data_IF_566019482665
#
_entry.id   IF_566019482665
#
_cell.length_a   1.000
_cell.length_b   1.000
_cell.length_c   1.000
_cell.angle_alpha   90.00
_cell.angle_beta   90.00
_cell.angle_gamma   90.00
#
_symmetry.space_group_name_H-M   'P 1'
#
loop_
_entity.id
_entity.type
_entity.pdbx_description
1 polymer ?
#
# COMPACT_ATOMS: atom_id res chain seq x y z
N UNK A 1 9.53 -3.87 6.32
CA UNK A 1 9.27 -5.28 6.77
C UNK A 1 9.15 -5.71 8.05
N UNK A 2 9.30 -4.77 9.13
CA UNK A 2 9.35 -4.85 10.46
C UNK A 2 9.92 -6.36 10.95
N UNK A 3 10.05 -6.51 12.32
CA UNK A 3 10.85 -7.26 12.89
C UNK A 3 11.25 -8.76 12.86
N UNK A 4 9.87 -9.19 11.59
CA UNK A 4 9.39 -10.74 11.65
C UNK A 4 8.28 -11.32 13.17
N UNK A 5 8.58 -10.78 14.08
CA UNK A 5 7.49 -10.68 15.29
C UNK A 5 7.63 -9.65 16.07
N UNK A 6 6.28 -9.21 16.17
CA UNK A 6 5.73 -7.58 17.00
C UNK A 6 6.06 -8.01 18.77
N UNK A 7 5.84 -7.15 19.34
CA UNK A 7 6.51 -7.63 20.81
C UNK A 7 5.34 -8.30 21.95
N UNK A 8 4.18 -8.05 20.59
CA UNK A 8 2.73 -8.59 21.28
C UNK A 8 2.94 -10.34 20.63
N UNK A 9 3.82 -10.60 19.65
CA UNK A 9 4.14 -11.92 19.41
C UNK A 9 3.23 -11.78 17.63
N UNK A 10 2.84 -10.91 17.56
CA UNK A 10 2.03 -10.99 16.06
C UNK A 10 3.31 -11.21 14.81
N UNK A 11 3.10 -12.08 14.28
CA UNK A 11 3.51 -11.99 13.00
C UNK A 11 3.40 -11.18 12.28
N UNK A 12 4.87 -10.41 11.65
CA UNK A 12 4.90 -9.36 10.15
C UNK A 12 4.76 -9.90 9.07
N UNK A 13 3.90 -9.28 7.88
CA UNK A 13 3.97 -9.73 6.83
C UNK A 13 4.89 -10.67 5.99
N UNK A 14 6.41 -10.79 6.31
CA UNK A 14 7.11 -11.68 5.30
C UNK A 14 6.61 -12.82 6.23
N UNK A 15 6.62 -13.44 7.43
CA UNK A 15 6.53 -14.40 8.26
C UNK A 15 5.55 -14.90 7.01
N UNK A 16 4.34 -14.20 7.50
CA UNK A 16 3.12 -14.92 6.73
C UNK A 16 3.41 -14.81 5.26
N UNK A 17 3.81 -13.92 4.29
CA UNK A 17 3.89 -15.04 3.26
C UNK A 17 5.19 -15.69 2.83
N UNK A 18 5.84 -16.37 3.63
CA UNK A 18 6.44 -17.06 3.50
C UNK A 18 6.37 -18.21 4.05
N UNK A 19 5.50 -18.46 5.24
CA UNK A 19 4.49 -19.44 5.45
C UNK A 19 3.75 -20.18 4.81
N UNK A 20 2.75 -19.22 3.95
CA UNK A 20 1.93 -19.50 2.56
C UNK A 20 2.74 -20.35 1.49
N UNK A 21 4.12 -19.69 1.28
CA UNK A 21 4.49 -19.80 0.55
C UNK A 21 5.26 -21.35 0.20
N UNK A 22 6.18 -21.70 1.58
CA UNK A 22 6.43 -22.72 1.84
C UNK A 22 5.34 -24.10 1.97
N UNK A 23 3.85 -23.90 1.69
CA UNK A 23 2.70 -25.05 1.72
C UNK A 23 2.47 -25.35 0.33
N UNK A 24 2.87 -24.65 -0.43
CA UNK A 24 2.83 -24.26 -2.15
C UNK A 24 3.78 -24.66 -2.65
N UNK A 25 3.70 -25.75 -3.29
CA UNK A 25 4.68 -26.59 -4.46
C UNK A 25 5.10 -25.48 -5.17
N UNK A 26 4.37 -24.97 -5.94
CA UNK A 26 4.75 -24.26 -7.24
C UNK A 26 5.24 -22.72 -6.70
N UNK A 27 4.56 -21.95 -5.64
CA UNK A 27 5.61 -20.50 -4.69
C UNK A 27 7.23 -21.85 -4.11
N UNK A 28 7.58 -22.91 -3.83
CA UNK A 28 8.64 -22.88 -3.37
C UNK A 28 9.37 -23.44 -4.75
N UNK A 29 9.05 -23.61 -5.77
CA UNK A 29 10.31 -23.84 -6.40
C UNK A 29 10.78 -21.90 -7.38
N UNK A 30 9.67 -20.87 -7.49
CA UNK A 30 9.26 -20.10 -8.17
C UNK A 30 9.60 -18.72 -7.58
N UNK A 31 9.28 -18.53 -6.12
CA UNK A 31 9.18 -17.30 -5.66
C UNK A 31 10.19 -16.97 -5.36
N UNK A 32 10.81 -15.74 -5.59
CA UNK A 32 11.61 -15.08 -5.13
C UNK A 32 10.98 -13.70 -3.76
N UNK A 33 11.61 -13.87 -3.00
CA UNK A 33 11.05 -12.59 -1.93
C UNK A 33 12.13 -11.91 -1.36
N UNK A 34 12.20 -10.35 -1.50
CA UNK A 34 13.00 -9.49 -0.94
C UNK A 34 12.57 -8.57 -0.07
N UNK A 35 12.93 -8.35 1.12
CA UNK A 35 12.48 -7.40 2.21
C UNK A 35 13.06 -6.34 3.00
N UNK A 36 12.82 -5.10 3.01
CA UNK A 36 13.52 -4.18 3.30
C UNK A 36 13.09 -3.48 4.32
N UNK A 37 13.69 -3.28 5.66
CA UNK A 37 13.32 -2.37 6.83
C UNK A 37 14.19 -1.45 6.58
N UNK A 38 14.08 0.11 7.47
CA UNK A 38 15.06 0.82 7.52
C UNK A 38 15.87 1.12 8.79
N UNK A 39 15.18 0.20 9.81
CA UNK A 39 15.89 0.10 11.15
C UNK A 39 16.76 -1.25 10.83
N UNK A 40 17.69 -1.45 11.12
CA UNK A 40 18.97 -2.55 11.46
C UNK A 40 18.29 -3.50 12.13
N UNK A 41 18.09 -3.36 13.82
CA UNK A 41 17.29 -4.26 14.48
C UNK A 41 16.51 -4.77 14.25
N UNK A 42 15.26 -4.14 13.23
CA UNK A 42 14.06 -4.79 12.56
C UNK A 42 14.48 -6.09 11.73
N UNK A 43 15.37 -5.52 10.81
CA UNK A 43 16.23 -6.02 9.60
C UNK A 43 16.72 -7.46 10.17
N UNK A 44 17.88 -7.39 11.39
CA UNK A 44 18.42 -8.17 11.89
C UNK A 44 17.51 -9.61 12.14
N UNK A 45 16.27 -8.75 13.49
CA UNK A 45 15.76 -9.62 13.95
C UNK A 45 14.24 -10.50 12.91
N UNK A 46 14.37 -9.57 11.99
CA UNK A 46 13.94 -10.53 10.69
C UNK A 46 14.35 -11.77 9.96
N UNK A 47 15.92 -11.62 9.70
CA UNK A 47 16.53 -12.32 9.29
C UNK A 47 16.50 -13.71 10.05
N UNK A 48 16.74 -13.47 11.40
CA UNK A 48 16.46 -15.04 12.56
C UNK A 48 15.34 -15.41 12.36
N UNK A 49 14.28 -14.28 12.51
CA UNK A 49 12.77 -15.38 12.50
C UNK A 49 12.66 -16.05 11.47
N UNK A 50 13.51 -15.70 9.88
CA UNK A 50 13.24 -15.98 8.70
C UNK A 50 13.59 -17.73 9.08
N UNK A 51 15.29 -17.81 9.14
CA UNK A 51 16.07 -18.79 9.62
C UNK A 51 15.44 -19.92 10.66
N UNK A 52 14.90 -19.68 11.24
CA UNK A 52 13.80 -20.29 12.63
C UNK A 52 12.30 -21.05 11.91
N UNK A 53 11.82 -20.14 10.92
CA UNK A 53 10.59 -20.92 10.14
C UNK A 53 10.78 -21.92 9.69
N UNK A 54 10.12 -23.08 10.04
CA UNK A 54 9.73 -24.74 9.45
C UNK A 54 9.93 -24.69 8.24
N UNK A 55 10.69 -25.38 7.25
CA UNK A 55 10.48 -25.74 6.34
C UNK A 55 10.94 -24.48 5.20
N UNK A 56 11.63 -23.14 5.90
CA UNK A 56 12.24 -22.44 4.84
C UNK A 56 13.40 -23.17 4.17
N UNK A 57 14.06 -24.23 4.33
CA UNK A 57 14.96 -24.57 3.19
C UNK A 57 14.14 -25.29 1.97
N UNK A 58 12.67 -25.32 1.79
CA UNK A 58 12.15 -26.15 1.33
C UNK A 58 12.14 -24.78 -0.42
N UNK A 59 12.48 -23.99 -0.34
CA UNK A 59 12.30 -22.65 -0.99
C UNK A 59 13.40 -22.26 -2.17
N UNK A 60 13.67 -22.69 -3.42
CA UNK A 60 14.26 -22.75 -4.20
C UNK A 60 15.24 -21.60 -4.00
N UNK A 61 14.55 -20.30 -3.54
CA UNK A 61 14.78 -18.94 -3.48
C UNK A 61 15.50 -18.17 -2.12
N UNK A 62 16.26 -18.52 -1.28
CA UNK A 62 16.14 -18.36 -0.13
C UNK A 62 15.91 -16.83 0.24
N UNK A 63 15.17 -16.42 0.68
CA UNK A 63 14.70 -14.93 1.28
C UNK A 63 15.68 -13.83 1.52
N UNK A 64 15.60 -13.02 0.64
CA UNK A 64 16.76 -11.45 1.03
C UNK A 64 16.15 -10.77 1.80
N UNK A 65 16.74 -10.37 2.60
CA UNK A 65 16.54 -9.58 3.55
C UNK A 65 17.68 -8.16 3.83
N UNK A 66 16.81 -6.50 3.54
CA UNK A 66 17.85 -5.52 3.22
C UNK A 66 17.51 -4.73 3.94
N UNK A 67 18.30 -4.01 4.69
CA UNK A 67 18.35 -2.71 5.36
C UNK A 67 18.75 -1.20 4.26
N UNK A 68 17.98 -1.09 3.91
CA UNK A 68 17.78 0.71 2.87
C UNK A 68 16.65 1.70 3.32
N UNK A 69 17.12 2.88 3.09
CA UNK A 69 15.91 3.94 3.78
C UNK A 69 15.37 3.96 2.16
N UNK A 70 13.98 3.72 2.55
CA UNK A 70 13.10 3.97 1.34
C UNK A 70 13.34 5.46 0.13
N UNK A 71 14.36 5.66 -0.72
CA UNK A 71 13.88 7.12 -1.02
C UNK A 71 14.69 6.87 -3.07
N UNK A 72 15.60 8.08 -3.68
CA UNK A 72 15.76 7.59 -4.90
C UNK A 72 16.23 6.92 -5.49
N UNK A 73 17.20 6.02 -4.46
CA UNK A 73 18.22 5.39 -4.41
C UNK A 73 17.89 4.16 -5.29
N UNK A 74 16.79 3.56 -3.97
CA UNK A 74 15.89 2.46 -4.59
C UNK A 74 14.89 2.57 -5.87
N UNK A 75 14.23 3.79 -6.37
CA UNK A 75 13.97 3.88 -7.45
C UNK A 75 14.92 3.93 -8.37
N UNK A 76 16.11 4.70 -7.92
CA UNK A 76 17.21 4.16 -9.68
C UNK A 76 17.67 2.86 -10.06
N UNK A 77 17.31 2.02 -8.46
CA UNK A 77 18.17 0.70 -8.79
C UNK A 77 16.88 -0.13 -9.64
N UNK A 78 15.65 0.04 -9.06
CA UNK A 78 14.48 -0.61 -9.98
C UNK A 78 14.77 -0.32 -11.35
N UNK A 79 14.89 0.79 -11.67
CA UNK A 79 15.01 1.45 -12.78
C UNK A 79 16.04 0.80 -13.99
N UNK A 80 17.19 0.24 -13.43
CA UNK A 80 18.62 0.09 -13.91
C UNK A 80 18.13 -1.78 -14.00
N UNK A 81 17.38 -2.81 -13.50
CA UNK A 81 16.86 -3.78 -13.04
C UNK A 81 16.07 -4.61 -13.98
N UNK A 82 15.69 -5.17 -14.69
CA UNK A 82 14.70 -6.26 -15.38
C UNK A 82 14.08 -6.90 -14.25
N UNK A 83 13.15 -6.36 -13.81
CA UNK A 83 12.20 -7.01 -13.27
C UNK A 83 11.57 -8.04 -14.22
N UNK A 84 11.40 -9.69 -13.21
CA UNK A 84 10.37 -10.61 -13.23
C UNK A 84 9.20 -10.24 -12.79
N UNK A 85 7.92 -10.98 -12.88
CA UNK A 85 6.52 -10.66 -12.82
C UNK A 85 6.55 -10.69 -10.90
N UNK A 86 6.45 -9.24 -10.37
CA UNK A 86 6.27 -8.64 -9.22
C UNK A 86 5.24 -8.16 -8.64
N UNK A 87 5.06 -8.55 -7.20
CA UNK A 87 3.91 -7.55 -6.14
C UNK A 87 4.83 -6.72 -5.67
N UNK A 88 5.33 -5.58 -5.51
CA UNK A 88 5.37 -4.39 -4.78
C UNK A 88 4.78 -3.90 -3.59
N UNK A 89 5.08 -4.10 -2.88
CA UNK A 89 4.75 -3.45 -1.58
C UNK A 89 5.48 -2.40 -0.90
N UNK A 90 4.87 -1.26 -0.63
CA UNK A 90 6.13 -0.11 0.21
C UNK A 90 4.77 0.82 1.25
N UNK A 91 5.06 0.73 2.17
CA UNK A 91 5.14 1.38 3.58
C UNK A 91 5.59 2.54 3.91
N UNK A 92 5.65 3.64 3.06
CA UNK A 92 6.25 4.88 3.38
C UNK A 92 6.16 5.51 4.67
N UNK A 93 7.28 5.72 5.70
CA UNK A 93 7.09 6.55 6.52
C UNK A 93 6.36 8.11 6.62
N UNK A 94 4.75 8.22 6.58
CA UNK A 94 4.40 9.44 5.98
C UNK A 94 4.32 9.55 4.56
N UNK A 95 5.11 10.86 4.10
CA UNK A 95 5.34 11.25 2.92
C UNK A 95 7.03 10.84 2.03
N UNK A 96 7.44 10.85 3.17
CA UNK A 96 9.07 10.24 2.73
C UNK A 96 8.72 8.75 1.78
N UNK A 97 9.70 9.11 0.56
CA UNK A 97 10.03 7.20 -0.15
C UNK A 97 8.92 6.99 -0.93
N UNK A 98 7.86 7.07 -0.91
CA UNK A 98 7.08 7.58 -1.91
C UNK A 98 6.76 8.64 -3.40
N UNK A 99 6.99 8.29 -4.30
CA UNK A 99 7.14 9.25 -5.54
C UNK A 99 6.14 8.28 -6.69
N UNK A 100 5.98 8.94 -7.55
CA UNK A 100 5.53 9.15 -9.08
C UNK A 100 6.42 7.90 -9.76
N UNK A 101 7.78 8.52 -9.66
CA UNK A 101 8.77 8.01 -10.31
C UNK A 101 9.20 6.16 -9.51
N UNK A 102 8.92 6.40 -8.41
CA UNK A 102 9.03 4.73 -7.35
C UNK A 102 8.07 3.86 -8.00
N UNK A 103 6.94 4.30 -8.07
CA UNK A 103 5.92 3.70 -8.76
C UNK A 103 6.23 3.31 -10.09
N UNK A 104 6.71 4.36 -10.73
CA UNK A 104 6.88 4.01 -12.90
C UNK A 104 7.93 3.13 -12.75
N UNK A 105 8.84 2.83 -12.05
CA UNK A 105 10.28 2.00 -11.84
C UNK A 105 9.72 1.12 -11.65
N UNK A 106 8.69 0.20 -10.68
CA UNK A 106 8.37 -1.19 -10.66
C UNK A 106 7.46 -1.14 -11.81
N UNK A 107 6.44 -0.12 -12.31
CA UNK A 107 5.37 -0.45 -13.45
C UNK A 107 6.38 -0.86 -15.10
N UNK A 108 7.17 -0.59 -14.65
CA UNK A 108 7.65 -0.34 -16.11
C UNK A 108 7.52 -1.75 -16.63
N UNK A 109 7.94 -2.91 -16.24
CA UNK A 109 8.43 -4.64 -16.70
C UNK A 109 6.84 -4.83 -16.61
N UNK A 110 6.72 -6.04 -17.50
CA UNK A 110 5.83 -6.70 -17.63
C UNK A 110 5.08 -7.51 -16.18
N UNK A 111 4.18 -7.88 -15.98
CA UNK A 111 3.79 -8.58 -14.92
C UNK A 111 3.92 -7.96 -13.72
N UNK A 112 3.92 -6.68 -13.26
CA UNK A 112 4.59 -6.03 -12.33
C UNK A 112 3.24 -4.98 -11.65
N UNK A 113 3.07 -5.55 -10.22
CA UNK A 113 2.16 -4.57 -9.80
C UNK A 113 2.16 -3.71 -8.31
N UNK A 114 1.64 -2.67 -8.20
CA UNK A 114 2.47 -2.40 -6.84
C UNK A 114 1.33 -1.37 -5.76
N UNK A 115 1.61 -2.15 -4.76
CA UNK A 115 0.18 -1.92 -3.69
C UNK A 115 1.22 -0.27 -2.51
N UNK A 116 0.86 0.25 -2.44
CA UNK A 116 1.28 1.41 -1.29
C UNK A 116 0.50 2.16 -0.25
N UNK A 117 1.02 2.25 1.31
CA UNK A 117 0.28 2.62 2.10
C UNK A 117 0.39 4.18 2.09
N UNK A 118 -1.54 4.78 1.56
CA UNK A 118 -1.20 6.07 1.30
C UNK A 118 -2.11 6.92 2.44
N UNK A 119 -1.00 7.49 3.98
CA UNK A 119 -1.60 8.20 4.86
C UNK A 119 -2.32 9.61 4.60
N UNK A 120 -3.38 9.49 3.97
CA UNK A 120 -3.91 10.85 3.64
C UNK A 120 -4.04 12.01 4.46
N UNK A 121 -3.81 11.83 5.96
CA UNK A 121 -3.86 12.66 7.05
C UNK A 121 -2.68 13.40 7.04
N UNK A 122 -1.43 12.77 6.45
CA UNK A 122 -0.05 13.24 6.73
C UNK A 122 0.02 14.08 5.48
N UNK A 123 -0.60 13.73 4.10
CA UNK A 123 -0.55 14.39 2.77
C UNK A 123 -1.48 15.48 2.66
N UNK A 124 -2.59 15.45 3.27
CA UNK A 124 -3.68 16.56 3.65
C UNK A 124 -2.70 17.72 4.24
N UNK A 125 -2.14 17.65 5.62
CA UNK A 125 -1.34 18.92 5.94
C UNK A 125 -0.45 19.03 5.50
N UNK A 126 0.53 17.97 4.52
CA UNK A 126 2.05 18.03 3.65
C UNK A 126 1.33 18.95 2.58
N UNK A 127 0.39 18.82 2.04
CA UNK A 127 -0.24 19.99 0.37
C UNK A 127 0.46 21.50 1.12
N UNK A 128 -0.17 22.41 2.60
CA UNK A 128 -0.10 23.33 2.84
C UNK A 128 1.55 23.62 3.11
N UNK A 129 2.18 22.65 3.55
CA UNK A 129 3.39 23.02 4.35
C UNK A 129 4.61 22.61 3.28
N UNK A 130 5.06 24.19 2.96
CA UNK A 130 6.25 24.17 2.60
C UNK A 130 7.57 23.29 2.76
N UNK A 131 7.90 22.85 3.59
CA UNK A 131 9.10 21.86 4.28
C UNK A 131 8.83 20.85 3.95
N UNK A 132 7.58 20.38 3.25
CA UNK A 132 7.59 19.27 2.28
C UNK A 132 6.87 19.27 1.09
N UNK A 133 7.05 20.26 0.24
CA UNK A 133 6.64 20.89 -0.56
C UNK A 133 7.09 20.03 -1.79
N UNK A 134 8.34 19.79 -1.96
CA UNK A 134 9.29 18.50 -2.49
C UNK A 134 8.62 17.00 -2.80
N UNK A 135 8.20 16.38 -0.94
CA UNK A 135 7.82 15.21 -1.38
C UNK A 135 6.14 15.38 -2.07
N UNK A 136 5.48 16.36 -1.46
CA UNK A 136 4.26 16.73 -2.23
C UNK A 136 4.45 16.28 -4.10
N UNK A 137 5.26 17.41 -4.50
CA UNK A 137 5.53 17.18 -6.08
C UNK A 137 6.23 15.85 -6.51
N UNK A 138 6.82 15.31 -5.74
CA UNK A 138 7.22 13.91 -5.81
C UNK A 138 5.65 13.25 -6.30
N UNK A 139 5.20 13.54 -5.64
CA UNK A 139 3.63 12.49 -5.40
C UNK A 139 2.95 12.42 -6.35
N UNK A 140 2.88 13.92 -6.72
CA UNK A 140 1.40 14.02 -8.07
C UNK A 140 2.17 14.98 -8.83
N UNK A 141 3.35 15.52 -9.00
CA UNK A 141 4.00 16.48 -10.02
C UNK A 141 3.75 17.85 -9.70
N UNK A 142 4.53 18.89 -9.64
CA UNK A 142 4.50 19.79 -9.32
C UNK A 142 2.89 20.68 -9.86
N UNK A 143 3.10 20.74 -10.77
CA UNK A 143 1.28 21.39 -11.77
C UNK A 143 0.26 20.96 -10.85
N UNK A 144 -0.04 19.80 -10.61
CA UNK A 144 -1.07 19.02 -10.34
C UNK A 144 -1.28 19.33 -8.72
N UNK A 145 0.55 19.28 -7.65
CA UNK A 145 0.44 19.39 -6.26
C UNK A 145 -0.53 21.04 -6.27
N UNK A 146 0.25 22.43 -7.08
CA UNK A 146 -0.22 23.33 -7.07
C UNK A 146 -1.65 23.67 -7.45
N UNK A 147 -1.85 22.99 -8.70
CA UNK A 147 -3.57 22.88 -8.68
C UNK A 147 -4.52 22.53 -7.90
N UNK A 148 -3.89 21.37 -6.86
CA UNK A 148 -5.04 20.77 -6.13
C UNK A 148 -4.79 21.70 -4.45
N UNK A 149 -3.42 22.20 -4.29
CA UNK A 149 -3.89 22.79 -3.30
C UNK A 149 -4.67 24.30 -3.05
N UNK A 150 -4.72 25.36 -4.39
CA UNK A 150 -5.87 26.15 -4.45
C UNK A 150 -7.17 25.27 -4.31
N UNK A 151 -7.42 24.18 -5.00
CA UNK A 151 -9.03 23.44 -5.22
C UNK A 151 -9.21 23.44 -3.72
N UNK A 152 -8.23 22.71 -2.74
CA UNK A 152 -8.72 22.29 -1.25
C UNK A 152 -8.78 23.32 -0.17
N UNK A 153 -8.63 24.67 -0.36
CA UNK A 153 -9.08 25.53 0.60
C UNK A 153 -10.85 25.80 0.80
N UNK A 154 -11.27 25.34 -0.67
CA UNK A 154 -12.85 25.71 -0.24
C UNK A 154 -13.57 24.28 -0.03
N UNK A 155 -12.69 23.00 0.55
CA UNK A 155 -13.40 22.10 0.04
C UNK A 155 -13.74 21.52 1.51
N UNK A 156 -14.66 20.80 1.89
CA UNK A 156 -15.03 19.92 3.69
C UNK A 156 -14.11 18.69 3.60
N UNK A 157 -13.96 18.87 4.68
CA UNK A 157 -12.67 17.09 5.27
C UNK A 157 -12.91 16.05 4.40
N UNK A 158 -14.49 15.87 3.94
CA UNK A 158 -14.87 14.76 3.33
C UNK A 158 -14.43 14.84 1.46
N UNK A 159 -14.71 15.87 1.36
CA UNK A 159 -14.59 16.68 -0.37
C UNK A 159 -12.94 16.34 -0.27
N UNK A 160 -12.07 17.01 0.53
CA UNK A 160 -10.80 17.14 0.24
C UNK A 160 -9.79 15.55 0.45
N UNK A 161 -10.25 14.96 1.29
CA UNK A 161 -9.69 13.17 0.84
C UNK A 161 -10.38 12.43 -0.45
N UNK A 162 -11.48 13.05 -0.94
CA UNK A 162 -11.98 12.52 -2.34
C UNK A 162 -11.05 13.02 -3.47
N UNK A 163 -10.85 14.43 -3.18
CA UNK A 163 -9.78 15.37 -3.87
C UNK A 163 -8.41 15.10 -3.98
N UNK A 164 -7.73 14.49 -2.85
CA UNK A 164 -6.36 14.45 -2.83
C UNK A 164 -6.62 12.80 -3.49
N UNK A 165 -7.10 11.55 -3.50
CA UNK A 165 -7.38 10.37 -3.63
C UNK A 165 -7.42 10.33 -5.16
N UNK A 166 -8.41 11.25 -5.67
CA UNK A 166 -8.63 10.96 -7.20
C UNK A 166 -7.41 11.77 -7.78
N UNK A 167 -6.94 13.21 -7.16
CA UNK A 167 -5.71 13.34 -7.87
C UNK A 167 -4.50 12.33 -7.71
N UNK A 168 -4.48 11.74 -6.73
CA UNK A 168 -3.53 10.74 -6.70
C UNK A 168 -3.73 9.89 -8.02
N UNK A 169 -4.71 9.32 -8.41
CA UNK A 169 -4.98 8.42 -8.89
C UNK A 169 -4.83 8.41 -10.74
N UNK A 170 -5.42 9.77 -10.79
CA UNK A 170 -5.11 10.43 -12.17
C UNK A 170 -3.49 10.23 -12.39
N UNK A 171 -3.04 11.55 -11.35
CA UNK A 171 -1.38 11.32 -11.57
C UNK A 171 -0.72 9.72 -12.01
N UNK A 172 -1.15 8.52 -11.08
CA UNK A 172 -0.51 7.38 -11.99
C UNK A 172 -0.88 6.93 -12.70
N UNK A 173 -2.37 7.04 -13.43
CA UNK A 173 -2.40 6.75 -14.65
C UNK A 173 -1.72 7.25 -15.20
N UNK A 174 -1.41 8.55 -15.24
CA UNK A 174 -0.57 9.26 -16.38
C UNK A 174 0.66 8.70 -16.15
N UNK A 175 1.27 8.25 -15.19
CA UNK A 175 2.57 7.03 -15.08
C UNK A 175 2.42 6.07 -15.81
N UNK A 176 1.43 5.49 -16.28
CA UNK A 176 1.60 4.27 -16.88
C UNK A 176 0.70 3.37 -16.07
N UNK A 177 0.18 3.49 -14.68
CA UNK A 177 -0.67 2.87 -13.92
C UNK A 177 -1.96 2.32 -14.25
N UNK A 178 -2.27 2.01 -15.53
CA UNK A 178 -3.90 1.99 -16.45
C UNK A 178 -5.07 1.55 -15.48
N UNK A 179 -4.95 1.15 -14.38
CA UNK A 179 -6.09 0.23 -13.12
C UNK A 179 -5.15 1.21 -12.03
N UNK A 180 -5.81 1.75 -11.28
CA UNK A 180 -5.96 2.13 -9.42
C UNK A 180 -7.22 2.39 -8.95
N UNK A 181 -6.87 1.54 -7.93
CA UNK A 181 -7.99 0.92 -6.81
C UNK A 181 -6.98 1.46 -5.60
N UNK A 182 -7.78 2.51 -4.73
CA UNK A 182 -8.01 2.51 -3.45
C UNK A 182 -9.27 1.44 -2.92
N UNK A 183 -8.13 1.54 -1.57
CA UNK A 183 -9.29 0.74 -0.16
C UNK A 183 -9.39 1.97 1.09
N UNK A 184 -10.07 2.19 1.40
CA UNK A 184 -10.22 2.90 3.04
C UNK A 184 -10.11 2.21 3.77
N UNK A 185 -9.00 2.79 5.42
CA UNK A 185 -9.32 1.96 6.25
C UNK A 185 -9.50 3.37 7.17
N UNK A 186 -10.51 3.22 7.86
CA UNK A 186 -11.15 3.88 9.14
C UNK A 186 -10.88 3.73 10.37
N UNK A 187 -10.62 4.84 10.87
CA UNK A 187 -9.93 4.27 12.49
C UNK A 187 -10.30 3.51 13.80
N UNK A 188 -10.09 3.24 14.77
CA UNK A 188 -11.04 2.27 15.91
C UNK A 188 -12.14 2.48 16.12
N UNK A 189 -12.84 4.21 15.68
CA UNK A 189 -14.09 4.81 16.09
C UNK A 189 -15.06 4.62 14.90
N UNK A 190 -14.53 4.58 13.48
CA UNK A 190 -14.90 4.42 12.47
C UNK A 190 -15.41 5.16 11.84
N UNK A 191 -15.13 6.61 12.63
CA UNK A 191 -15.75 8.29 12.23
C UNK A 191 -14.56 9.22 11.12
N UNK A 192 -13.17 8.19 10.89
CA UNK A 192 -12.40 9.18 10.24
C UNK A 192 -11.74 7.95 9.67
N UNK A 193 -11.14 8.27 8.09
CA UNK A 193 -10.09 7.29 7.31
C UNK A 193 -8.49 7.79 8.00
N UNK A 194 -8.46 6.93 8.32
CA UNK A 194 -6.83 6.79 8.58
C UNK A 194 -5.87 6.71 7.67
N UNK A 195 -5.51 6.09 7.11
CA UNK A 195 -4.76 5.65 5.48
C UNK A 195 -5.62 5.42 4.53
N UNK A 196 -4.97 5.39 3.11
CA UNK A 196 -5.60 4.10 1.70
C UNK A 196 -4.46 3.32 1.70
N UNK A 197 -5.16 2.06 0.99
CA UNK A 197 -3.82 1.49 0.74
C UNK A 197 -4.63 1.66 -1.13
N UNK A 198 -3.39 1.33 -1.83
CA UNK A 198 -3.14 1.98 -3.15
C UNK A 198 -3.01 0.76 -4.24
N UNK A 199 -3.35 0.38 -5.03
CA UNK A 199 -2.75 -0.63 -5.82
C UNK A 199 -3.29 0.18 -7.04
N UNK A 200 -2.00 -0.29 -8.04
CA UNK A 200 -1.81 0.42 -9.27
C UNK A 200 -1.27 -0.76 -10.26
N UNK A 201 -2.12 -1.16 -11.31
CA UNK A 201 -1.63 -1.97 -12.20
C UNK A 201 -1.44 -1.65 -14.13
N UNK A 202 -0.96 -2.22 -14.48
CA UNK A 202 -1.41 -2.22 -16.23
C UNK A 202 -2.05 -3.33 -16.74
N UNK A 203 -2.92 -4.57 -16.00
CA UNK A 203 -3.48 -5.32 -16.71
C UNK A 203 -4.90 -5.52 -15.96
N UNK A 204 -6.08 -6.02 -16.70
CA UNK A 204 -7.27 -6.04 -16.25
C UNK A 204 -7.44 -7.28 -15.06
N UNK A 205 -6.49 -8.45 -15.68
CA UNK A 205 -6.49 -9.48 -14.54
C UNK A 205 -5.77 -9.28 -13.25
N UNK A 206 -5.07 -8.77 -12.88
CA UNK A 206 -4.82 -8.22 -11.55
C UNK A 206 -5.69 -7.26 -11.26
N UNK A 207 -6.18 -6.54 -11.85
CA UNK A 207 -7.34 -5.44 -11.64
C UNK A 207 -8.45 -6.08 -11.19
N UNK A 208 -8.37 -6.95 -11.89
CA UNK A 208 -10.10 -7.94 -11.44
C UNK A 208 -9.67 -8.95 -9.89
N UNK A 209 -8.61 -9.30 -9.79
CA UNK A 209 -8.56 -10.48 -8.99
C UNK A 209 -7.90 -9.71 -7.35
N UNK A 210 -7.76 -8.20 -8.09
CA UNK A 210 -7.24 -6.94 -6.57
C UNK A 210 -9.28 -6.69 -5.76
N UNK A 211 -9.48 -6.25 -6.95
CA UNK A 211 -10.70 -5.44 -7.03
C UNK A 211 -11.71 -6.60 -5.95
N UNK A 212 -11.28 -8.05 -6.34
CA UNK A 212 -12.43 -8.78 -5.41
C UNK A 212 -11.64 -9.46 -4.15
N UNK A 213 -10.77 -9.15 -4.36
CA UNK A 213 -10.23 -9.58 -2.96
C UNK A 213 -10.22 -8.18 -1.65
N UNK A 214 -10.00 -6.92 -2.43
CA UNK A 214 -10.54 -5.86 -1.56
C UNK A 214 -12.28 -5.63 -1.40
N UNK A 215 -13.05 -6.27 -2.44
CA UNK A 215 -14.48 -6.25 -2.09
C UNK A 215 -15.16 -6.97 -0.98
N UNK A 216 -14.39 -8.26 -1.02
CA UNK A 216 -14.05 -9.58 0.32
C UNK A 216 -14.00 -8.53 2.01
N UNK A 217 -12.74 -8.05 1.33
CA UNK A 217 -12.24 -7.44 2.70
C UNK A 217 -12.89 -6.09 3.36
N UNK A 218 -13.88 -5.57 2.48
CA UNK A 218 -14.83 -4.60 2.64
C UNK A 218 -15.47 -4.66 3.99
N UNK A 219 -15.97 -4.01 4.89
CA UNK A 219 -16.53 -4.36 5.63
C UNK A 219 -17.66 -4.17 5.61
N UNK A 220 -18.42 -3.36 4.60
CA UNK A 220 -19.75 -3.41 3.98
C UNK A 220 -19.74 -4.07 2.97
N UNK A 221 -21.21 -4.05 2.30
CA UNK A 221 -21.68 -4.17 1.06
C UNK A 221 -23.30 -3.20 1.55
N UNK A 222 -23.08 -2.25 0.65
CA UNK A 222 -24.35 -1.52 0.14
C UNK A 222 -25.17 -2.07 -1.29
N UNK A 223 -26.12 -2.27 -1.28
CA UNK A 223 -27.19 -2.54 -3.05
C UNK A 223 -26.13 -3.73 -3.24
N UNK A 224 -25.72 -4.39 -2.44
CA UNK A 224 -24.77 -5.87 -3.36
C UNK A 224 -23.81 -5.10 -3.64
N UNK A 225 -23.17 -4.14 -3.39
CA UNK A 225 -21.92 -3.15 -3.64
C UNK A 225 -20.88 -3.19 -2.62
N UNK A 226 -19.76 -3.76 -2.64
CA UNK A 226 -18.47 -3.68 -1.46
C UNK A 226 -17.99 -1.86 -1.49
N UNK A 227 -17.91 -1.48 -0.19
CA UNK A 227 -17.73 -0.17 0.33
C UNK A 227 -16.30 -0.14 -0.36
N UNK A 228 -15.43 -0.80 -0.82
CA UNK A 228 -14.31 -0.88 -0.93
C UNK A 228 -13.35 -0.05 0.89
N UNK A 229 -14.03 -0.11 1.46
CA UNK A 229 -13.48 0.33 2.75
C UNK A 229 -13.72 -0.83 3.72
N UNK A 230 -12.85 -0.47 4.69
CA UNK A 230 -12.41 -1.47 5.76
C UNK A 230 -12.82 -0.72 7.60
N UNK A 231 -13.83 -1.10 8.23
CA UNK A 231 -14.29 -0.13 9.37
C UNK A 231 -14.25 -1.05 10.42
N UNK A 232 -13.36 -1.08 11.31
CA UNK A 232 -13.02 -1.73 12.31
C UNK A 232 -14.44 -1.31 13.23
N UNK A 233 -14.80 -0.48 13.54
CA UNK A 233 -16.37 -0.48 14.14
C UNK A 233 -17.76 -0.70 14.01
N UNK A 234 -17.57 -0.83 12.61
CA UNK A 234 -18.79 -1.87 12.07
C UNK A 234 -18.80 -3.22 11.90
N UNK A 235 -17.78 -3.84 12.58
CA UNK A 235 -17.45 -5.34 13.14
C UNK A 235 -17.59 -5.15 14.39
N UNK A 236 -17.38 -4.44 15.12
CA UNK A 236 -18.03 -4.78 16.67
C UNK A 236 -19.30 -4.32 17.13
N UNK A 237 -20.19 -3.65 16.32
CA UNK A 237 -21.51 -2.83 16.32
C UNK A 237 -22.48 -3.01 15.35
N UNK A 238 -22.74 -4.14 14.08
CA UNK A 238 -23.81 -4.16 13.09
C UNK A 238 -24.71 -3.65 13.47
N UNK A 239 -25.91 -4.17 14.38
CA UNK A 239 -27.00 -3.63 14.73
C UNK A 239 -27.23 -2.06 14.71
N UNK A 240 -26.37 -1.05 15.45
CA UNK A 240 -26.29 0.06 15.75
C UNK A 240 -26.30 0.74 14.89
N UNK A 241 -25.24 -0.24 13.98
CA UNK A 241 -24.91 1.44 12.73
C UNK A 241 -26.26 0.61 11.49
N UNK A 242 -26.55 0.21 11.73
CA UNK A 242 -27.70 -0.18 10.71
C UNK A 242 -28.96 0.62 10.64
N UNK A 243 -29.37 0.59 11.93
CA UNK A 243 -30.53 1.51 12.82
C UNK A 243 -29.76 3.14 12.83
N UNK A 244 -28.98 3.57 12.37
CA UNK A 244 -28.18 4.95 12.25
C UNK A 244 -28.31 5.72 10.83
N UNK A 245 -28.47 4.90 9.84
CA UNK A 245 -28.39 5.05 8.48
C UNK A 245 -29.92 6.01 7.43
N UNK A 246 -29.55 6.61 7.26
CA UNK A 246 -31.29 7.33 6.63
C UNK A 246 -31.67 6.55 5.44
N UNK A 247 -33.05 6.14 5.95
CA UNK A 247 -34.02 5.33 4.80
C UNK A 247 -33.79 5.78 4.03
N UNK A 248 -32.65 6.36 3.09
CA UNK A 248 -32.83 6.63 1.44
C UNK A 248 -31.87 5.12 0.55
#
# INVERSE_FOLDING_TARGET
AGPGRYKDGTKSTPLLILEKAIQDADMCEMLVTIFNDANGDSSKSLEEAIKSLPGIESLRHYPQVYNFEVGTQIAQMFQQMNLVPTLFFVDPWGYKGLSLRLVQSVLKDWGCDCIFFFNYNRINMGLANELVREHMNALFGQTRADALRARLISLDPRERELEIVESLAQALRETGGRFVLPFGFRNAQGNRTSHHLIFVNKNIRGYTIMKEVMARESSKVEQGVATFEYNPADRHYPLLFELSRPLD
#
